data_IF_522252780011
#
_entry.id   IF_522252780011
#
_cell.length_a   1.000
_cell.length_b   1.000
_cell.length_c   1.000
_cell.angle_alpha   90.00
_cell.angle_beta   90.00
_cell.angle_gamma   90.00
#
_symmetry.space_group_name_H-M   'P 1'
#
loop_
_entity.id
_entity.type
_entity.pdbx_description
1 polymer ?
#
# COMPACT_ATOMS: atom_id res chain seq x y z
N UNK A 1 -6.50 12.83 -22.03
CA UNK A 1 -7.27 13.25 -20.86
C UNK A 1 -6.49 14.97 -20.48
N UNK A 2 -7.98 15.83 -20.20
CA UNK A 2 -7.55 16.71 -20.09
C UNK A 2 -6.55 17.44 -18.66
N UNK A 3 -5.70 17.81 -18.75
CA UNK A 3 -4.58 18.25 -17.54
C UNK A 3 -5.35 18.31 -15.98
N UNK A 4 -6.60 19.08 -16.63
CA UNK A 4 -7.97 19.98 -15.55
C UNK A 4 -7.93 18.59 -14.55
N UNK A 5 -8.68 17.48 -15.31
CA UNK A 5 -9.03 16.03 -14.85
C UNK A 5 -7.99 15.74 -13.79
N UNK A 6 -6.58 15.64 -14.03
CA UNK A 6 -5.51 15.17 -13.38
C UNK A 6 -5.47 15.97 -12.63
N UNK A 7 -5.28 17.36 -12.26
CA UNK A 7 -5.37 18.04 -11.71
C UNK A 7 -5.77 17.93 -10.45
N UNK A 8 -7.54 17.96 -10.70
CA UNK A 8 -8.50 17.71 -9.39
C UNK A 8 -8.47 16.12 -9.11
N UNK A 9 -8.10 15.46 -9.62
CA UNK A 9 -8.07 13.81 -8.91
C UNK A 9 -6.75 13.73 -8.11
N UNK A 10 -5.56 14.72 -8.92
CA UNK A 10 -4.13 14.59 -7.94
C UNK A 10 -4.47 15.29 -6.49
N UNK A 11 -5.31 16.51 -6.26
CA UNK A 11 -6.05 16.84 -5.22
C UNK A 11 -6.67 16.54 -4.20
N UNK A 12 -7.35 15.27 -5.21
CA UNK A 12 -8.86 14.87 -4.25
C UNK A 12 -8.06 13.50 -3.59
N UNK A 13 -7.02 12.70 -4.35
CA UNK A 13 -6.01 11.35 -3.88
C UNK A 13 -5.09 12.05 -2.45
N UNK A 14 -4.17 13.64 -2.76
CA UNK A 14 -3.19 14.04 -1.74
C UNK A 14 -4.67 14.68 -0.32
N UNK A 15 -5.66 14.73 -0.24
CA UNK A 15 -6.29 14.92 0.61
C UNK A 15 -6.47 16.58 0.66
N UNK A 16 -6.82 17.05 -0.46
CA UNK A 16 -7.01 18.50 -0.79
C UNK A 16 -8.69 19.11 -0.96
N UNK A 17 -9.20 17.74 -0.76
CA UNK A 17 -10.91 17.40 -0.80
C UNK A 17 -10.94 16.10 -0.96
N UNK A 18 -12.69 16.69 0.08
CA UNK A 18 -13.46 15.57 0.23
C UNK A 18 -14.08 14.88 -1.47
N UNK A 19 -14.53 13.98 -1.17
CA UNK A 19 -14.96 12.73 -2.35
C UNK A 19 -16.32 13.88 -3.40
N UNK A 20 -17.29 14.02 -2.18
CA UNK A 20 -18.19 15.40 -2.31
C UNK A 20 -17.98 16.43 -3.20
N UNK A 21 -17.20 16.95 -2.91
CA UNK A 21 -16.57 18.92 -3.61
C UNK A 21 -15.80 17.74 -4.60
N UNK A 22 -15.06 16.40 -4.60
CA UNK A 22 -14.66 15.99 -6.04
C UNK A 22 -15.31 16.11 -7.05
N UNK A 23 -16.59 15.02 -6.76
CA UNK A 23 -17.77 14.68 -7.45
C UNK A 23 -18.11 16.26 -8.04
N UNK A 24 -18.66 16.98 -7.18
CA UNK A 24 -19.23 18.32 -7.99
C UNK A 24 -18.26 19.41 -9.09
N UNK A 25 -17.22 19.45 -8.73
CA UNK A 25 -16.05 20.15 -9.39
C UNK A 25 -15.30 19.33 -10.14
N UNK A 26 -15.92 18.00 -10.43
CA UNK A 26 -15.23 17.30 -11.64
C UNK A 26 -17.10 17.22 -12.60
N UNK A 27 -17.97 17.38 -12.10
CA UNK A 27 -19.58 17.41 -12.68
C UNK A 27 -19.53 19.33 -13.28
N UNK A 28 -18.90 19.52 -12.96
CA UNK A 28 -18.64 20.99 -13.30
C UNK A 28 -17.40 21.25 -14.45
N UNK A 29 -16.48 20.42 -14.51
CA UNK A 29 -15.62 20.62 -15.29
C UNK A 29 -15.90 19.79 -16.37
N UNK A 30 -16.91 18.69 -16.82
CA UNK A 30 -17.30 17.43 -17.58
C UNK A 30 -18.96 18.04 -17.97
N UNK A 31 -19.08 19.11 -18.01
CA UNK A 31 -20.26 19.66 -18.31
C UNK A 31 -21.92 18.87 -17.65
N UNK A 32 -21.43 17.31 -17.60
CA UNK A 32 -22.48 16.35 -16.72
C UNK A 32 -21.98 15.42 -15.94
N UNK A 33 -23.35 14.85 -15.19
CA UNK A 33 -22.55 13.93 -14.17
C UNK A 33 -22.22 12.50 -14.61
N UNK A 34 -22.94 12.09 -15.94
CA UNK A 34 -22.20 11.21 -16.59
C UNK A 34 -21.25 11.24 -17.01
N UNK A 35 -20.92 12.33 -17.83
CA UNK A 35 -19.20 12.65 -18.32
C UNK A 35 -18.33 12.65 -17.23
N UNK A 36 -18.41 13.49 -16.03
CA UNK A 36 -17.86 13.41 -14.74
C UNK A 36 -17.55 12.03 -14.22
N UNK A 37 -18.50 10.68 -14.40
CA UNK A 37 -18.06 9.23 -13.89
C UNK A 37 -17.21 8.73 -14.95
N UNK A 38 -17.43 9.34 -16.43
CA UNK A 38 -16.95 8.23 -17.19
C UNK A 38 -15.15 8.48 -17.48
N UNK A 39 -14.93 8.85 -16.68
CA UNK A 39 -13.00 9.15 -16.84
C UNK A 39 -12.54 8.34 -15.33
N UNK A 40 -13.76 8.23 -14.25
CA UNK A 40 -13.15 7.43 -12.96
C UNK A 40 -12.64 6.50 -13.14
N UNK A 41 -13.42 5.09 -13.68
CA UNK A 41 -12.34 4.41 -13.84
C UNK A 41 -10.54 4.23 -14.55
N UNK A 42 -10.83 5.13 -15.21
CA UNK A 42 -9.51 5.48 -16.06
C UNK A 42 -8.00 6.02 -14.92
N UNK A 43 -8.99 6.77 -14.20
CA UNK A 43 -7.93 7.57 -13.33
C UNK A 43 -7.91 6.67 -12.10
N UNK A 44 -8.94 5.94 -11.53
CA UNK A 44 -9.00 4.76 -10.37
C UNK A 44 -7.88 3.60 -10.84
N UNK A 45 -6.89 3.72 -10.55
CA UNK A 45 -6.11 1.85 -10.62
C UNK A 45 -6.80 0.62 -10.18
N UNK A 46 -7.29 0.06 -11.28
CA UNK A 46 -7.41 -1.01 -10.71
C UNK A 46 -6.89 -2.19 -10.72
N UNK A 47 -6.23 -2.21 -9.47
CA UNK A 47 -5.04 -2.91 -8.89
C UNK A 47 -5.52 -4.21 -8.31
N UNK A 48 -6.64 -4.65 -8.67
CA UNK A 48 -7.18 -5.89 -8.96
C UNK A 48 -6.79 -6.96 -10.44
N UNK A 49 -6.97 -5.80 -11.43
CA UNK A 49 -6.53 -6.38 -12.81
C UNK A 49 -4.87 -6.07 -13.00
N UNK A 50 -4.31 -5.30 -12.22
CA UNK A 50 -2.80 -5.45 -12.36
C UNK A 50 -1.71 -6.16 -11.61
N UNK A 51 -2.14 -7.48 -10.49
CA UNK A 51 -1.17 -7.97 -9.95
C UNK A 51 -1.08 -8.96 -11.05
N UNK A 52 0.90 -9.14 -10.72
CA UNK A 52 1.81 -9.05 -11.53
C UNK A 52 1.80 -10.49 -11.19
N UNK A 53 2.07 -10.92 -10.11
CA UNK A 53 2.53 -11.98 -8.81
C UNK A 53 1.62 -12.57 -8.56
N UNK A 54 1.23 -13.59 -8.56
CA UNK A 54 -0.22 -14.45 -7.91
C UNK A 54 0.20 -14.63 -6.82
N UNK A 55 -0.69 -14.72 -5.80
CA UNK A 55 -0.67 -14.88 -4.30
C UNK A 55 -0.53 -16.37 -4.02
N UNK A 56 -0.40 -17.10 -4.75
CA UNK A 56 -0.13 -18.99 -4.22
C UNK A 56 0.68 -18.65 -6.24
N UNK A 57 1.72 -18.41 -6.51
CA UNK A 57 3.25 -18.15 -6.90
C UNK A 57 3.87 -19.34 -6.10
N UNK A 58 3.94 -20.50 -7.15
CA UNK A 58 5.37 -21.39 -6.04
C UNK A 58 6.61 -21.22 -6.14
N UNK A 59 6.94 -19.75 -6.44
CA UNK A 59 8.70 -19.18 -5.56
C UNK A 59 8.33 -18.43 -4.53
N UNK A 60 7.27 -18.09 -4.01
CA UNK A 60 7.10 -17.61 -3.02
C UNK A 60 6.25 -18.25 -1.90
N UNK A 61 6.28 -18.14 -0.32
CA UNK A 61 5.87 -17.84 0.34
C UNK A 61 4.72 -17.17 1.24
N UNK A 62 3.59 -16.30 1.37
CA UNK A 62 2.94 -15.37 1.57
C UNK A 62 1.89 -15.59 2.82
N UNK A 63 2.10 -15.04 3.54
CA UNK A 63 1.22 -14.92 4.79
C UNK A 63 0.67 -13.60 5.49
N UNK A 64 -0.44 -13.38 6.29
CA UNK A 64 -0.34 -12.14 7.51
C UNK A 64 -0.15 -12.80 8.25
N UNK A 65 1.02 -11.77 8.84
CA UNK A 65 2.02 -11.52 10.20
C UNK A 65 2.06 -10.69 10.63
N UNK A 66 2.35 -11.19 11.97
CA UNK A 66 2.97 -9.68 12.93
C UNK A 66 4.50 -10.59 13.47
N UNK A 67 5.26 -9.58 12.77
CA UNK A 67 6.93 -9.81 12.82
C UNK A 67 7.50 -9.00 14.18
N UNK A 68 6.98 -8.37 14.55
CA UNK A 68 6.50 -8.02 16.49
C UNK A 68 5.58 -7.86 17.11
N UNK A 69 5.78 -7.39 18.22
CA UNK A 69 4.40 -7.46 18.66
C UNK A 69 3.50 -5.60 18.15
N UNK A 70 2.67 -5.57 17.82
CA UNK A 70 1.97 -4.55 17.16
C UNK A 70 2.50 -3.98 16.19
N UNK A 71 2.93 -4.88 15.12
CA UNK A 71 3.48 -4.71 13.67
C UNK A 71 2.96 -5.98 13.37
N UNK A 72 1.61 -5.51 12.30
CA UNK A 72 0.77 -6.42 11.45
C UNK A 72 1.47 -6.13 10.26
N UNK A 73 1.51 -6.87 8.80
CA UNK A 73 1.75 -6.25 7.26
C UNK A 73 1.21 -7.75 7.01
N UNK A 74 1.52 -7.84 5.57
CA UNK A 74 2.04 -8.88 4.56
C UNK A 74 3.44 -9.82 4.45
N UNK A 75 3.92 -11.01 4.93
CA UNK A 75 5.04 -11.12 4.75
C UNK A 75 5.16 -12.35 3.46
N UNK A 76 6.33 -12.00 2.64
CA UNK A 76 5.93 -12.43 1.78
C UNK A 76 7.98 -13.12 1.76
N UNK A 77 8.42 -13.97 1.46
CA UNK A 77 10.00 -14.68 1.25
C UNK A 77 9.91 -15.79 0.41
N UNK A 78 10.99 -15.76 -0.36
CA UNK A 78 11.57 -16.91 -1.43
C UNK A 78 10.97 -18.62 -0.71
N UNK A 79 10.23 -19.16 -1.55
CA UNK A 79 10.22 -20.68 -1.41
C UNK A 79 11.65 -21.40 -0.69
N UNK A 80 12.52 -20.88 -1.86
CA UNK A 80 13.41 -21.36 -1.62
C UNK A 80 14.64 -21.60 -0.59
N UNK A 81 15.21 -22.52 0.33
CA UNK A 81 15.97 -22.24 1.59
C UNK A 81 17.21 -21.33 1.22
N UNK A 82 17.11 -20.46 2.03
CA UNK A 82 18.55 -20.10 2.14
C UNK A 82 18.12 -18.41 3.12
N UNK A 83 19.38 -17.60 3.06
CA UNK A 83 19.33 -16.26 3.60
C UNK A 83 19.49 -15.21 2.92
N UNK A 84 18.65 -14.40 3.27
CA UNK A 84 17.55 -13.55 1.98
C UNK A 84 17.95 -12.09 2.79
N UNK A 85 18.43 -10.55 2.34
CA UNK A 85 17.87 -9.59 2.59
C UNK A 85 16.48 -8.79 3.00
N UNK A 86 16.29 -7.93 3.85
CA UNK A 86 14.78 -8.02 3.74
C UNK A 86 14.79 -7.00 3.50
N UNK A 87 13.24 -6.40 3.02
CA UNK A 87 12.81 -4.89 2.60
C UNK A 87 11.41 -4.79 3.33
N UNK A 88 11.24 -3.54 3.94
CA UNK A 88 9.98 -2.99 4.14
C UNK A 88 9.52 -2.01 3.35
N UNK A 89 8.26 -2.44 2.62
CA UNK A 89 7.36 -1.91 1.56
C UNK A 89 6.52 -1.64 2.43
N UNK A 90 6.35 0.18 1.99
CA UNK A 90 5.57 1.37 3.12
C UNK A 90 4.31 1.89 1.82
N UNK A 91 3.20 1.36 2.39
CA UNK A 91 2.36 1.30 1.47
C UNK A 91 1.75 3.28 1.52
N UNK A 92 1.28 3.42 0.42
CA UNK A 92 0.32 5.00 -0.12
C UNK A 92 -1.05 4.98 1.20
N UNK A 93 -1.70 6.20 0.80
CA UNK A 93 -2.56 6.76 1.35
C UNK A 93 -4.06 5.53 1.45
N UNK A 94 -4.02 4.42 0.94
CA UNK A 94 -5.10 3.61 0.82
C UNK A 94 -4.93 1.91 1.91
N UNK A 95 -3.16 2.36 2.25
CA UNK A 95 -2.97 0.89 3.25
C UNK A 95 -2.62 0.33 2.77
N UNK A 96 -2.64 -1.68 3.25
CA UNK A 96 -2.40 -2.36 2.77
C UNK A 96 -3.41 -2.97 1.87
N UNK A 97 -3.46 -2.29 0.52
CA UNK A 97 -4.19 -2.62 -0.53
C UNK A 97 -3.39 -3.70 -1.08
N UNK A 98 -4.80 -4.71 -1.98
CA UNK A 98 -3.77 -5.48 -3.46
C UNK A 98 -2.65 -4.90 -4.18
N UNK A 99 -2.56 -3.77 -4.45
CA UNK A 99 -1.44 -3.36 -5.14
C UNK A 99 -0.45 -3.59 -4.22
N UNK A 100 -0.04 -3.19 -3.25
CA UNK A 100 0.80 -2.83 -2.05
C UNK A 100 1.42 -4.72 -1.74
N UNK A 101 0.26 -5.46 -1.64
CA UNK A 101 0.30 -7.22 -1.47
C UNK A 101 1.15 -7.55 -2.99
N UNK A 102 0.22 -6.91 -4.13
CA UNK A 102 1.18 -7.42 -5.26
C UNK A 102 2.68 -6.75 -5.54
N UNK A 103 3.46 -5.51 -4.92
CA UNK A 103 4.72 -5.20 -5.10
C UNK A 103 4.66 -6.11 -4.03
N UNK A 104 4.58 -6.66 -2.49
CA UNK A 104 5.61 -7.01 -1.93
C UNK A 104 5.80 -8.70 -2.28
N UNK A 105 4.98 -9.01 -3.06
CA UNK A 105 5.48 -10.72 -3.68
C UNK A 105 6.44 -10.17 -4.69
N UNK A 106 5.99 -9.06 -5.52
CA UNK A 106 7.26 -8.99 -7.14
C UNK A 106 8.86 -8.66 -5.84
N UNK A 107 8.93 -8.13 -4.80
CA UNK A 107 10.07 -7.96 -3.94
C UNK A 107 10.43 -9.11 -3.42
N UNK A 108 9.71 -10.26 -3.22
CA UNK A 108 10.34 -11.57 -3.13
C UNK A 108 10.64 -12.36 -3.80
N UNK A 109 9.96 -11.99 -5.29
CA UNK A 109 10.62 -13.16 -6.34
C UNK A 109 12.14 -12.46 -7.00
N UNK A 110 12.44 -11.01 -6.16
CA UNK A 110 14.10 -10.58 -6.65
C UNK A 110 14.78 -11.19 -5.68
N UNK A 111 14.12 -12.21 -4.06
CA UNK A 111 14.93 -12.57 -3.30
C UNK A 111 15.26 -12.16 -2.17
N UNK A 112 14.12 -11.31 -2.15
CA UNK A 112 14.41 -10.34 -0.65
C UNK A 112 12.79 -10.97 0.14
N UNK A 113 13.37 -10.93 1.86
CA UNK A 113 12.59 -11.25 2.79
C UNK A 113 11.67 -9.85 2.47
N UNK A 114 10.37 -9.90 2.23
CA UNK A 114 9.17 -8.71 1.77
C UNK A 114 8.13 -8.56 2.95
N UNK A 115 7.99 -7.09 3.65
CA UNK A 115 7.02 -7.45 4.57
C UNK A 115 6.54 -5.77 4.10
N UNK A 116 5.21 -6.45 3.23
CA UNK A 116 3.93 -4.85 3.28
C UNK A 116 3.52 -4.85 4.84
N UNK A 117 3.97 -3.36 5.24
CA UNK A 117 3.47 -3.10 6.98
C UNK A 117 2.26 -2.48 6.81
N UNK A 118 1.19 -2.81 7.81
CA UNK A 118 0.19 -2.14 8.05
C UNK A 118 0.02 -1.43 9.19
N UNK A 119 -0.01 -0.30 8.80
CA UNK A 119 0.45 1.29 9.41
C UNK A 119 -1.10 1.11 10.30
N UNK A 120 -1.77 0.85 9.94
CA UNK A 120 -3.76 0.79 10.31
C UNK A 120 -2.96 -0.08 11.46
N UNK A 121 -2.69 -1.38 11.59
CA UNK A 121 -2.52 -1.79 12.98
C UNK A 121 -2.72 -1.27 14.03
N UNK A 122 -2.47 -0.07 14.67
CA UNK A 122 -3.03 -0.14 16.02
C UNK A 122 -4.58 0.51 16.38
N UNK A 123 -5.20 0.33 14.88
CA UNK A 123 -6.77 1.06 14.74
C UNK A 123 -7.49 -0.52 13.85
N UNK A 124 -6.85 -1.07 14.36
CA UNK A 124 -7.40 -2.48 13.64
C UNK A 124 -6.90 -2.83 12.46
N UNK A 125 -6.27 -2.46 11.58
CA UNK A 125 -5.77 -2.50 9.98
C UNK A 125 -6.29 -1.97 9.02
N UNK A 126 -5.76 -1.97 7.59
CA UNK A 126 -6.56 -1.74 6.93
C UNK A 126 -7.69 -1.83 6.71
N UNK A 127 -8.70 -1.03 6.77
CA UNK A 127 -10.29 -1.55 6.22
C UNK A 127 -10.15 -1.60 4.52
N UNK A 128 -11.53 -2.59 4.27
CA UNK A 128 -11.45 -2.68 2.49
C UNK A 128 -11.96 -1.51 2.15
N UNK A 129 -12.82 -0.37 2.64
CA UNK A 129 -13.07 0.77 2.20
C UNK A 129 -11.47 2.05 1.98
N UNK A 130 -11.62 1.99 0.74
CA UNK A 130 -10.27 2.79 0.29
C UNK A 130 -10.25 4.32 1.03
N UNK A 131 -11.88 4.49 1.20
CA UNK A 131 -11.54 6.04 1.27
C UNK A 131 -11.58 6.74 2.76
N UNK A 132 -12.42 5.43 3.94
CA UNK A 132 -11.94 5.10 5.31
C UNK A 132 -10.37 4.67 5.33
N UNK A 133 -9.79 4.02 4.33
CA UNK A 133 -8.46 3.61 4.98
C UNK A 133 -7.57 5.01 4.71
N UNK A 134 -7.91 5.58 3.49
CA UNK A 134 -7.61 7.24 3.48
C UNK A 134 -7.64 8.07 4.67
N UNK A 135 -8.87 8.52 4.92
CA UNK A 135 -8.90 9.22 6.43
C UNK A 135 -8.08 8.45 7.90
N UNK A 136 -8.13 7.22 7.72
CA UNK A 136 -7.83 6.86 9.11
C UNK A 136 -6.11 7.04 9.25
N UNK A 137 -5.86 6.80 7.43
CA UNK A 137 -3.89 7.32 7.92
C UNK A 137 -3.75 8.63 8.00
N UNK A 138 -4.49 9.54 7.21
CA UNK A 138 -4.70 10.88 6.99
C UNK A 138 -4.27 11.48 8.65
N UNK A 139 -5.15 10.59 9.80
CA UNK A 139 -5.28 11.34 10.94
C UNK A 139 -3.72 10.34 11.57
N UNK A 140 -2.98 9.50 10.78
CA UNK A 140 -2.00 9.30 11.70
C UNK A 140 0.00 10.36 11.97
N UNK A 141 -0.08 9.91 12.73
CA UNK A 141 1.08 11.36 13.74
C UNK A 141 2.43 11.00 12.11
N UNK A 142 3.27 11.59 11.79
CA UNK A 142 4.54 11.21 11.19
C UNK A 142 5.69 10.38 12.22
N UNK A 143 5.42 11.01 13.64
CA UNK A 143 6.42 10.50 14.70
C UNK A 143 6.27 8.65 14.77
N UNK A 144 4.59 8.47 14.98
CA UNK A 144 4.48 6.91 15.17
C UNK A 144 4.24 5.97 14.00
N UNK A 145 4.42 6.67 12.77
CA UNK A 145 4.83 6.45 11.20
C UNK A 145 6.42 6.08 11.28
N UNK A 146 7.21 6.60 11.74
CA UNK A 146 8.57 6.42 11.90
C UNK A 146 9.00 5.65 12.99
N UNK A 147 7.99 5.71 14.37
CA UNK A 147 8.53 5.04 15.10
C UNK A 147 8.12 3.29 14.81
N UNK A 148 6.92 2.89 13.99
CA UNK A 148 6.64 1.70 13.78
C UNK A 148 7.63 0.99 12.35
N UNK A 149 7.76 2.06 11.40
CA UNK A 149 8.61 1.64 10.13
C UNK A 149 10.00 1.30 10.95
N UNK A 150 10.74 2.38 11.97
CA UNK A 150 11.93 1.65 12.85
C UNK A 150 11.44 0.08 13.55
N UNK A 151 10.52 0.11 14.33
CA UNK A 151 10.48 -1.07 14.71
C UNK A 151 10.35 -2.38 13.94
N UNK A 152 9.60 -2.63 12.84
CA UNK A 152 9.47 -2.88 11.41
C UNK A 152 10.75 -3.29 11.34
N UNK A 153 11.92 -2.71 11.01
CA UNK A 153 12.91 -2.93 10.44
C UNK A 153 13.96 -3.72 11.53
N UNK A 154 13.75 -3.16 12.26
CA UNK A 154 15.03 -3.90 13.39
C UNK A 154 14.02 -5.45 13.70
N UNK A 155 12.83 -5.53 13.52
CA UNK A 155 11.40 -7.05 13.18
C UNK A 155 12.82 -7.85 12.01
N UNK A 156 12.21 -7.17 11.21
CA UNK A 156 12.88 -7.79 9.56
C UNK A 156 14.30 -8.63 9.78
N UNK A 157 15.07 -7.40 10.26
CA UNK A 157 16.42 -7.67 10.48
C UNK A 157 16.93 -8.92 11.43
N UNK A 158 15.75 -9.23 12.08
CA UNK A 158 16.17 -10.68 13.59
C UNK A 158 15.34 -11.58 12.73
N UNK A 159 15.16 -11.40 12.04
CA UNK A 159 13.55 -12.23 11.40
C UNK A 159 14.26 -13.74 10.78
N UNK A 160 13.58 -14.76 11.21
CA UNK A 160 14.26 -16.15 10.87
C UNK A 160 14.47 -16.43 9.23
N UNK A 161 15.94 -16.52 8.62
CA UNK A 161 16.19 -17.10 7.12
C UNK A 161 16.37 -15.15 6.69
N UNK A 162 16.26 -14.32 7.38
CA UNK A 162 17.51 -12.59 7.44
C UNK A 162 18.85 -12.93 7.64
N UNK A 163 19.59 -12.03 6.77
CA UNK A 163 20.62 -11.93 6.73
C UNK A 163 21.49 -10.73 7.17
N UNK A 164 19.93 -9.90 8.04
CA UNK A 164 20.19 -8.75 8.65
C UNK A 164 20.47 -7.31 7.96
N UNK A 165 20.39 -7.60 6.71
CA UNK A 165 20.25 -6.26 6.21
C UNK A 165 18.99 -5.93 5.60
N UNK A 166 18.41 -4.67 5.59
CA UNK A 166 17.04 -4.33 5.69
C UNK A 166 17.25 -2.76 4.93
N UNK A 167 16.28 -3.07 3.84
CA UNK A 167 15.91 -1.62 2.91
C UNK A 167 14.96 -1.36 3.06
N UNK A 168 14.29 -0.28 2.84
CA UNK A 168 12.83 0.14 2.70
C UNK A 168 12.91 1.03 1.33
N UNK A 169 11.36 0.41 1.02
CA UNK A 169 10.61 1.58 -0.50
C UNK A 169 9.25 1.80 -0.10
N UNK A 170 9.28 2.92 -0.33
CA UNK A 170 7.71 3.55 -0.25
C UNK A 170 7.25 4.21 -1.19
N UNK A 171 5.55 4.13 -1.66
CA UNK A 171 5.10 4.48 -2.96
C UNK A 171 3.90 5.78 -1.97
N UNK A 172 4.18 6.81 -2.76
CA UNK A 172 3.59 8.34 -2.37
C UNK A 172 2.20 8.44 -2.92
#
# INVERSE_FOLDING_TARGET
MDQKFIALFDRYTHGGMNRRDFLERLTLLAGSTAAATAPLPVLENNYAQAEVVAENDPAIKAEMAEIVPGIKGYLVRPSAEGTYPAVLVIHENRGLNPHIKDVTRRMAKEGFIAFGADYLTPAGGTPEDAEKARDMIGELKKLDIVAFSQTAVAGLAKLAGSNGKVGAIGFC
#
